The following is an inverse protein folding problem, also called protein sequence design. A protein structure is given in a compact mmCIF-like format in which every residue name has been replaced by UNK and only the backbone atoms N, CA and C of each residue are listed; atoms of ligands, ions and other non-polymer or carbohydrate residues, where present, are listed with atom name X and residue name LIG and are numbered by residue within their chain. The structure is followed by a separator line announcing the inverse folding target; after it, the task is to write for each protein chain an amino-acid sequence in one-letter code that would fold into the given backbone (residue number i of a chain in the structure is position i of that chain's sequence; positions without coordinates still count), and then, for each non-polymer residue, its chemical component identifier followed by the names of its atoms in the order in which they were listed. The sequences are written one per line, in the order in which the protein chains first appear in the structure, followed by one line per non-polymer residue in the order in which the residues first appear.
data_IF_605490588015
#
_entry.id   IF_605490588015
#
_cell.length_a   1.000
_cell.length_b   1.000
_cell.length_c   1.000
_cell.angle_alpha   90.00
_cell.angle_beta   90.00
_cell.angle_gamma   90.00
#
_symmetry.space_group_name_H-M   'P 1'
#
loop_
_entity.id
_entity.type
_entity.pdbx_description
1 polymer ?
#
# COMPACT_ATOMS: atom_id res chain seq x y z
N UNK A 1 -2.99 1.91 -11.27
CA UNK A 1 -3.52 0.84 -12.90
C UNK A 1 -4.27 0.11 -11.97
N UNK A 2 -5.63 0.61 -12.78
CA UNK A 2 -6.87 -0.14 -12.39
C UNK A 2 -7.35 -1.12 -12.46
N UNK A 3 -6.54 -1.95 -12.72
CA UNK A 3 -6.75 -3.54 -12.92
C UNK A 3 -6.11 -4.27 -12.15
N UNK A 4 -6.69 -4.63 -10.69
CA UNK A 4 -6.74 -5.78 -10.24
C UNK A 4 -8.10 -5.90 -9.50
N UNK A 5 -8.92 -4.99 -9.93
CA UNK A 5 -10.09 -5.60 -8.61
C UNK A 5 -11.34 -5.89 -9.92
N UNK A 6 -11.10 -6.68 -10.96
CA UNK A 6 -11.86 -7.74 -11.71
C UNK A 6 -11.90 -9.16 -11.51
N UNK A 7 -10.88 -9.89 -10.40
CA UNK A 7 -10.61 -10.93 -10.08
C UNK A 7 -11.33 -11.05 -9.34
N UNK A 8 -13.04 -10.99 -8.94
CA UNK A 8 -13.77 -11.30 -7.81
C UNK A 8 -13.71 -12.68 -7.05
N UNK A 9 -12.94 -13.44 -7.35
CA UNK A 9 -12.45 -14.97 -6.92
C UNK A 9 -11.52 -15.03 -5.49
N UNK A 10 -10.52 -13.67 -5.46
CA UNK A 10 -9.52 -13.31 -4.43
C UNK A 10 -9.85 -12.93 -3.69
N UNK A 11 -10.86 -12.98 -2.85
CA UNK A 11 -11.21 -12.32 -1.35
C UNK A 11 -11.11 -13.12 -0.19
N UNK A 12 -9.84 -14.64 -0.59
CA UNK A 12 -9.68 -14.49 0.40
C UNK A 12 -8.42 -14.38 0.61
N UNK A 13 -7.76 -13.71 2.04
CA UNK A 13 -6.66 -13.68 2.59
C UNK A 13 -4.96 -13.53 1.90
N UNK A 14 -4.99 -15.00 1.36
CA UNK A 14 -4.56 -15.27 0.63
C UNK A 14 -4.03 -15.09 -1.07
N UNK A 15 -5.41 -14.72 -1.36
CA UNK A 15 -5.74 -13.61 -2.79
C UNK A 15 -5.33 -12.62 -2.34
N UNK A 16 -5.72 -11.75 -1.44
CA UNK A 16 -5.63 -10.49 -1.53
C UNK A 16 -4.25 -10.47 -1.44
N UNK A 17 -2.94 -11.39 -0.77
CA UNK A 17 -1.75 -11.16 -0.83
C UNK A 17 -1.11 -11.61 -1.64
N UNK A 18 -1.44 -12.20 -2.28
CA UNK A 18 -1.00 -12.61 -3.42
C UNK A 18 -0.94 -11.39 -5.07
N UNK A 19 -2.18 -10.51 -4.94
CA UNK A 19 -3.02 -9.72 -5.95
C UNK A 19 -1.52 -8.61 -5.21
N UNK A 20 -1.05 -8.27 -4.32
CA UNK A 20 0.07 -7.31 -3.94
C UNK A 20 1.16 -7.76 -3.94
N UNK A 21 1.66 -9.14 -3.99
CA UNK A 21 2.89 -9.53 -4.27
C UNK A 21 3.14 -9.72 -5.93
N UNK A 22 1.95 -9.74 -6.40
CA UNK A 22 1.77 -9.70 -8.04
C UNK A 22 2.51 -8.65 -8.36
N UNK A 23 2.30 -7.40 -7.75
CA UNK A 23 2.67 -5.97 -8.21
C UNK A 23 3.65 -5.35 -7.71
N UNK A 24 4.24 -6.18 -6.55
CA UNK A 24 5.59 -6.14 -6.11
C UNK A 24 6.71 -6.59 -6.23
N UNK A 25 6.84 -7.57 -5.15
CA UNK A 25 7.86 -8.87 -5.31
C UNK A 25 8.00 -9.73 -6.84
N UNK A 26 6.72 -10.19 -7.04
CA UNK A 26 6.73 -10.81 -8.14
C UNK A 26 7.39 -9.99 -9.50
N UNK A 27 6.22 -8.86 -9.29
CA UNK A 27 7.12 -7.97 -11.06
C UNK A 27 8.55 -7.50 -11.07
N UNK A 28 8.80 -7.43 -9.89
CA UNK A 28 10.60 -7.29 -9.64
C UNK A 28 11.16 -8.71 -10.59
N UNK A 29 10.67 -9.29 -9.64
CA UNK A 29 11.52 -10.81 -10.14
C UNK A 29 11.73 -11.20 -11.89
N UNK A 30 10.08 -10.86 -12.25
CA UNK A 30 10.04 -11.10 -13.96
C UNK A 30 10.93 -10.17 -14.85
N UNK A 31 10.86 -8.69 -14.06
CA UNK A 31 11.65 -7.51 -14.57
C UNK A 31 13.49 -8.03 -14.11
N UNK A 32 13.68 -9.25 -13.68
CA UNK A 32 15.14 -9.63 -12.97
C UNK A 32 15.47 -8.19 -12.49
N UNK A 33 14.97 -7.45 -11.22
CA UNK A 33 15.54 -7.03 -10.18
C UNK A 33 16.08 -8.04 -9.12
N UNK A 34 17.80 -7.50 -9.18
CA UNK A 34 18.36 -8.01 -8.15
C UNK A 34 18.68 -7.29 -6.89
N UNK A 35 18.18 -6.14 -6.68
CA UNK A 35 18.45 -5.21 -5.91
C UNK A 35 16.80 -4.57 -5.38
N UNK A 36 16.33 -5.26 -5.40
CA UNK A 36 14.57 -5.20 -4.98
C UNK A 36 14.15 -6.09 -3.74
N UNK A 37 13.51 -5.33 -2.89
CA UNK A 37 12.95 -5.94 -1.40
C UNK A 37 13.49 -4.85 -0.33
N UNK A 38 13.31 -5.07 1.20
CA UNK A 38 12.92 -4.03 2.39
C UNK A 38 13.79 -5.29 3.13
N UNK A 39 14.83 -5.18 2.80
CA UNK A 39 16.05 -6.40 3.88
C UNK A 39 17.72 -5.46 3.78
N UNK A 40 18.29 -5.50 4.95
CA UNK A 40 19.55 -4.81 5.08
C UNK A 40 20.67 -5.36 3.89
N UNK A 41 21.17 -4.31 3.57
CA UNK A 41 21.95 -3.97 2.16
C UNK A 41 21.08 -3.96 1.12
N UNK A 42 20.19 -3.91 0.74
CA UNK A 42 19.27 -3.49 -0.24
C UNK A 42 19.48 -2.03 -0.39
N UNK A 43 19.16 -1.27 -1.75
CA UNK A 43 18.97 -0.10 -1.87
C UNK A 43 17.65 0.31 -0.98
N UNK A 44 17.53 1.84 -0.19
CA UNK A 44 16.65 2.47 0.66
C UNK A 44 15.72 2.77 -0.24
N UNK A 45 14.86 2.00 -1.26
CA UNK A 45 13.75 2.66 -2.26
C UNK A 45 12.65 1.51 -1.93
N UNK A 46 11.78 2.35 -1.29
CA UNK A 46 10.27 1.93 -0.96
C UNK A 46 9.24 3.23 -0.84
N UNK A 47 7.95 2.25 -0.93
CA UNK A 47 6.83 3.69 -0.39
C UNK A 47 6.16 3.13 0.71
N UNK A 48 5.88 4.10 1.64
CA UNK A 48 5.16 4.09 2.34
C UNK A 48 3.76 4.29 2.40
N UNK A 49 3.05 3.54 2.48
CA UNK A 49 1.21 3.51 2.52
C UNK A 49 0.77 4.30 3.79
N UNK A 50 -0.69 4.19 3.65
CA UNK A 50 -1.54 4.71 5.18
C UNK A 50 -2.31 3.29 5.15
N UNK A 51 -1.66 2.42 5.76
CA UNK A 51 -2.38 0.99 5.93
C UNK A 51 -1.54 0.57 7.26
N UNK A 52 -2.31 -0.35 7.96
CA UNK A 52 -1.47 -1.63 9.22
C UNK A 52 -1.35 -2.84 8.21
N UNK A 53 -1.31 -3.12 6.88
CA UNK A 53 -0.96 -4.02 6.57
C UNK A 53 -1.54 -4.35 4.49
N UNK A 54 -0.84 -5.39 3.91
CA UNK A 54 -1.43 -5.56 2.97
C UNK A 54 -2.76 -5.79 2.40
N UNK A 55 -3.76 -6.29 2.98
CA UNK A 55 -5.02 -6.20 2.93
C UNK A 55 -5.47 -5.17 2.99
N UNK A 56 -5.66 -4.47 4.28
CA UNK A 56 -6.05 -2.83 4.44
C UNK A 56 -5.17 -1.82 3.62
N UNK A 57 -3.86 -1.78 3.22
CA UNK A 57 -3.47 -1.63 1.86
C UNK A 57 -4.31 -1.69 0.77
N UNK A 58 -4.45 -2.69 0.22
CA UNK A 58 -5.61 -2.92 -1.16
C UNK A 58 -6.90 -2.04 -1.08
N UNK A 59 -7.62 -2.77 0.18
CA UNK A 59 -8.98 -2.36 0.96
C UNK A 59 -9.45 -0.98 0.69
N UNK A 60 -8.49 0.11 0.98
CA UNK A 60 -8.41 1.10 1.22
C UNK A 60 -7.91 2.17 0.27
N UNK A 61 -7.51 1.42 -0.55
CA UNK A 61 -6.58 2.03 -1.46
C UNK A 61 -5.57 3.16 -1.24
N UNK A 62 -4.83 2.84 -0.29
CA UNK A 62 -4.59 3.35 1.02
C UNK A 62 -3.13 4.38 0.55
N UNK A 63 -3.19 5.59 0.60
CA UNK A 63 -2.57 6.90 -0.40
C UNK A 63 -0.92 6.63 -0.03
N UNK A 64 0.18 6.64 -0.52
CA UNK A 64 1.39 7.24 -0.61
C UNK A 64 1.94 8.19 0.17
N UNK A 65 2.34 7.46 2.01
CA UNK A 65 2.35 8.59 2.53
C UNK A 65 3.99 9.52 2.08
N UNK A 66 4.79 8.42 1.61
CA UNK A 66 6.45 8.84 0.97
C UNK A 66 6.50 7.72 0.01
N UNK A 67 7.27 8.45 -0.90
CA UNK A 67 8.14 8.09 -2.16
C UNK A 67 9.51 7.62 -1.66
N UNK A 68 10.19 6.71 -1.42
CA UNK A 68 12.18 6.82 -1.50
C UNK A 68 12.30 6.65 -2.21
N UNK A 69 13.54 6.82 -2.79
CA UNK A 69 14.58 6.41 -3.50
C UNK A 69 16.09 6.73 -3.27
N UNK A 70 16.92 4.98 -2.77
CA UNK A 70 17.81 5.07 -2.17
C UNK A 70 18.38 6.02 -1.58
N UNK A 71 17.46 5.77 -0.33
CA UNK A 71 17.40 7.27 1.02
C UNK A 71 17.45 8.52 0.70
N UNK A 72 16.60 8.59 -0.34
CA UNK A 72 16.67 9.62 -0.56
C UNK A 72 14.60 10.15 -0.93
N UNK A 73 13.83 11.20 0.00
CA UNK A 73 12.66 11.49 -0.49
C UNK A 73 12.39 11.90 -1.87
N UNK A 74 11.47 11.44 -2.37
CA UNK A 74 11.34 12.10 -3.65
C UNK A 74 9.99 12.54 -3.44
N UNK A 75 9.17 12.09 -3.19
CA UNK A 75 7.54 12.76 -2.64
C UNK A 75 7.09 12.18 -1.26
N UNK A 76 6.37 13.38 -0.94
CA UNK A 76 5.54 12.77 0.40
C UNK A 76 3.87 13.57 -0.35
N UNK A 77 3.06 13.02 0.87
CA UNK A 77 1.50 13.70 1.09
C UNK A 77 0.65 13.69 2.77
N UNK A 78 0.42 14.30 2.30
CA UNK A 78 -1.05 14.58 3.85
C UNK A 78 -1.58 13.21 4.26
N UNK A 79 -1.40 12.43 5.00
CA UNK A 79 -2.50 11.50 5.43
C UNK A 79 -3.80 11.54 5.20
N UNK A 80 -4.49 10.63 4.75
CA UNK A 80 -5.85 11.18 4.31
C UNK A 80 -6.93 10.83 5.70
N UNK A 81 -7.65 11.92 5.77
CA UNK A 81 -9.21 11.45 7.20
C UNK A 81 -10.20 12.61 6.27
N UNK A 82 -10.94 11.69 6.63
CA UNK A 82 -11.96 12.10 6.50
C UNK A 82 -12.93 12.25 7.54
N UNK A 83 -13.61 13.73 7.56
CA UNK A 83 -14.63 14.27 8.27
C UNK A 83 -15.63 14.00 8.23
N UNK A 84 -16.80 13.24 9.74
CA UNK A 84 -17.51 12.80 9.97
C UNK A 84 -18.48 14.13 10.29
N UNK A 85 -19.51 14.22 9.34
CA UNK A 85 -20.91 15.38 9.89
C UNK A 85 -22.13 14.17 10.17
N UNK A 86 -22.18 13.19 11.03
CA UNK A 86 -22.89 12.46 11.42
C UNK A 86 -23.25 13.01 12.84
N UNK A 87 -24.37 13.32 13.38
CA UNK A 87 -24.73 13.96 14.67
C UNK A 87 -24.53 12.62 15.87
N UNK A 88 -23.75 12.75 16.63
CA UNK A 88 -23.97 11.84 17.34
C UNK A 88 -22.26 11.27 17.49
N UNK A 89 -21.79 11.62 16.31
CA UNK A 89 -20.63 11.03 15.40
C UNK A 89 -19.51 11.40 14.77
N UNK A 90 -19.23 13.25 15.36
CA UNK A 90 -18.65 14.23 14.74
C UNK A 90 -17.41 13.62 15.11
N UNK A 91 -16.31 14.31 13.99
CA UNK A 91 -14.80 13.32 14.13
C UNK A 91 -14.14 13.37 12.71
N UNK A 92 -13.14 12.80 12.79
CA UNK A 92 -12.25 12.31 11.81
C UNK A 92 -11.86 11.10 12.01
N UNK A 93 -11.97 10.15 11.06
CA UNK A 93 -11.69 9.00 10.61
C UNK A 93 -11.04 8.70 9.60
N UNK A 94 -9.84 7.48 9.64
CA UNK A 94 -8.99 7.19 8.12
C UNK A 94 -9.05 5.87 7.80
N UNK A 95 -10.24 5.51 8.49
CA UNK A 95 -10.91 4.14 8.22
C UNK A 95 -10.01 2.96 8.03
N UNK A 96 -8.60 3.20 8.43
CA UNK A 96 -7.43 2.28 9.35
C UNK A 96 -8.40 1.20 10.23
N UNK A 97 -7.49 -0.17 10.28
CA UNK A 97 -8.32 -1.33 11.44
C UNK A 97 -7.23 -0.87 12.51
N UNK A 98 -7.33 -0.62 13.92
CA UNK A 98 -7.05 -0.36 15.23
C UNK A 98 -6.69 -1.73 15.95
#
# INVERSE_FOLDING_TARGET
AHMGMNVAQMTTQAGIRDCFDAVTTRAARVMGLTDYGIEPGKAASFVLLQAAGVTEAIRLRAPRLKVWRAGRLLADSAPQQVRLAVPGREGAVDFMKR
#
